data_IF_057966284373
#
_entry.id   IF_057966284373
#
_cell.length_a   1.000
_cell.length_b   1.000
_cell.length_c   1.000
_cell.angle_alpha   90.00
_cell.angle_beta   90.00
_cell.angle_gamma   90.00
#
_symmetry.space_group_name_H-M   'P 1'
#
loop_
_entity.id
_entity.type
_entity.pdbx_description
1 polymer ?
#
# COMPACT_ATOMS: atom_id res chain seq x y z
N UNK A 1 8.25 5.63 -3.94
CA UNK A 1 9.60 5.39 -4.96
C UNK A 1 9.61 3.97 -5.34
N UNK A 2 9.72 2.66 -4.36
CA UNK A 2 10.11 1.12 -4.61
C UNK A 2 8.92 0.51 -4.71
N UNK A 3 7.72 1.38 -4.27
CA UNK A 3 6.44 0.60 -4.38
C UNK A 3 5.50 1.22 -6.12
N UNK A 4 6.20 2.54 -6.33
CA UNK A 4 5.69 3.35 -7.32
C UNK A 4 5.44 2.46 -8.71
N UNK A 5 6.95 1.99 -8.64
CA UNK A 5 7.70 1.28 -10.12
C UNK A 5 7.37 0.37 -10.07
N UNK A 6 6.95 -0.70 -9.16
CA UNK A 6 6.81 -1.83 -8.94
C UNK A 6 5.83 -1.87 -9.25
N UNK A 7 5.04 -1.46 -8.69
CA UNK A 7 2.97 -0.94 -9.11
C UNK A 7 3.09 -0.84 -10.68
N UNK A 8 3.53 0.16 -10.75
CA UNK A 8 3.49 -0.07 -12.92
C UNK A 8 3.98 -0.83 -13.93
N UNK A 9 5.19 -1.75 -13.02
CA UNK A 9 5.60 -3.03 -13.71
C UNK A 9 4.57 -4.13 -13.75
N UNK A 10 3.95 -3.92 -12.48
CA UNK A 10 2.63 -4.99 -12.05
C UNK A 10 1.56 -4.90 -13.04
N UNK A 11 1.57 -3.31 -12.93
CA UNK A 11 0.20 -3.36 -13.85
C UNK A 11 0.55 -3.80 -15.40
N UNK A 12 1.68 -3.44 -15.80
CA UNK A 12 2.05 -4.05 -17.63
C UNK A 12 2.05 -5.14 -17.56
N UNK A 13 2.25 -6.12 -16.62
CA UNK A 13 2.78 -7.28 -16.78
C UNK A 13 1.02 -8.17 -16.88
N UNK A 14 0.20 -7.50 -16.20
CA UNK A 14 -1.18 -7.85 -15.78
C UNK A 14 -1.39 -7.72 -17.63
N UNK A 15 -1.91 -6.18 -18.12
CA UNK A 15 -2.06 -6.19 -19.62
C UNK A 15 -1.26 -6.79 -20.55
N UNK A 16 -0.13 -7.19 -19.98
CA UNK A 16 0.27 -7.57 -21.67
C UNK A 16 -0.51 -9.46 -20.90
N UNK A 17 -0.63 -9.96 -20.40
CA UNK A 17 -0.82 -11.24 -19.80
C UNK A 17 -2.30 -11.03 -20.48
N UNK A 18 -3.27 -9.99 -20.47
CA UNK A 18 -5.02 -10.08 -20.49
C UNK A 18 -4.84 -10.09 -22.53
N UNK A 19 -3.57 -9.35 -23.07
CA UNK A 19 -3.75 -8.94 -24.57
C UNK A 19 -3.18 -10.92 -24.75
N UNK A 20 -2.26 -11.15 -24.19
CA UNK A 20 -1.61 -12.34 -24.73
C UNK A 20 -2.92 -13.41 -24.82
N UNK A 21 -3.86 -13.52 -23.56
CA UNK A 21 -5.08 -14.17 -23.25
C UNK A 21 -5.82 -14.04 -24.51
N UNK A 22 -6.30 -13.23 -24.67
CA UNK A 22 -7.25 -12.24 -25.22
C UNK A 22 -7.34 -13.04 -27.35
N UNK A 23 -6.05 -11.92 -27.71
CA UNK A 23 -5.24 -12.64 -28.89
C UNK A 23 -4.89 -13.82 -29.08
N UNK A 24 -4.08 -14.41 -28.31
CA UNK A 24 -3.00 -15.54 -28.65
C UNK A 24 -3.71 -17.12 -27.92
N UNK A 25 -4.27 -17.09 -26.68
CA UNK A 25 -4.79 -18.24 -25.88
C UNK A 25 -6.13 -18.56 -26.09
N UNK A 26 -7.26 -17.84 -26.54
CA UNK A 26 -8.71 -18.00 -26.58
C UNK A 26 -8.86 -19.36 -27.09
N UNK A 27 -8.71 -19.82 -27.98
CA UNK A 27 -9.05 -21.27 -28.87
C UNK A 27 -7.66 -22.95 -28.33
N UNK A 28 -6.93 -21.90 -27.56
CA UNK A 28 -6.22 -23.18 -26.72
C UNK A 28 -6.71 -23.39 -25.28
N UNK A 29 -7.55 -24.53 -24.66
CA UNK A 29 -8.33 -24.46 -23.22
C UNK A 29 -7.26 -24.50 -22.21
N UNK A 30 -5.84 -25.39 -22.42
CA UNK A 30 -4.63 -25.30 -21.23
C UNK A 30 -3.78 -24.42 -21.72
N UNK A 31 -3.74 -23.72 -22.50
CA UNK A 31 -2.74 -22.31 -22.66
C UNK A 31 -3.61 -20.98 -21.83
N UNK A 32 -4.45 -21.08 -22.18
CA UNK A 32 -5.69 -19.96 -21.80
C UNK A 32 -6.04 -20.14 -20.18
N UNK A 33 -5.94 -21.71 -19.21
CA UNK A 33 -5.94 -21.94 -18.30
C UNK A 33 -4.30 -21.59 -17.47
N UNK A 34 -3.39 -21.46 -18.40
CA UNK A 34 -1.97 -21.16 -18.10
C UNK A 34 -2.11 -19.42 -17.98
N UNK A 35 -2.39 -18.98 -18.74
CA UNK A 35 -2.53 -17.27 -19.30
C UNK A 35 -3.58 -17.03 -17.66
N UNK A 36 -4.65 -17.43 -17.53
CA UNK A 36 -5.44 -17.12 -16.32
C UNK A 36 -4.89 -17.15 -15.28
N UNK A 37 -4.25 -18.59 -14.88
CA UNK A 37 -2.63 -18.44 -13.71
C UNK A 37 -2.13 -17.40 -13.32
N UNK A 38 -1.55 -16.93 -14.78
CA UNK A 38 -0.55 -16.07 -14.59
C UNK A 38 -1.42 -14.67 -14.19
N UNK A 39 -2.13 -14.56 -14.60
CA UNK A 39 -2.97 -13.42 -14.20
C UNK A 39 -3.37 -13.02 -12.99
N UNK A 40 -3.96 -14.22 -11.84
CA UNK A 40 -4.20 -14.73 -10.63
C UNK A 40 -2.82 -13.58 -9.88
N UNK A 41 -1.43 -14.84 -10.55
CA UNK A 41 -0.44 -14.25 -9.70
C UNK A 41 0.29 -13.09 -9.77
N UNK A 42 0.21 -12.66 -10.96
CA UNK A 42 0.20 -10.87 -10.79
C UNK A 42 -0.97 -10.55 -10.23
N UNK A 43 -1.94 -10.54 -10.16
CA UNK A 43 -2.77 -9.59 -9.09
C UNK A 43 -2.50 -10.17 -7.59
N UNK A 44 -2.15 -11.14 -7.25
CA UNK A 44 -1.84 -11.72 -5.71
C UNK A 44 -0.29 -10.92 -5.37
N UNK A 45 0.59 -10.73 -6.80
CA UNK A 45 1.81 -9.70 -6.46
C UNK A 45 1.49 -8.73 -6.01
N UNK A 46 0.48 -8.22 -6.88
CA UNK A 46 -0.04 -6.49 -6.52
C UNK A 46 -0.08 -6.07 -5.03
N UNK A 47 -0.97 -7.15 -4.32
CA UNK A 47 -1.52 -7.69 -3.17
C UNK A 47 -0.47 -7.38 -2.00
N UNK A 48 0.41 -7.96 -2.54
CA UNK A 48 1.60 -7.94 -1.64
C UNK A 48 2.67 -6.98 -1.60
N UNK A 49 2.72 -6.72 -2.63
CA UNK A 49 3.65 -5.58 -2.91
C UNK A 49 2.74 -4.34 -2.34
N UNK A 50 1.44 -4.37 -2.34
CA UNK A 50 0.88 -3.03 -1.33
C UNK A 50 1.02 -3.35 -0.02
N UNK A 51 1.04 -4.41 0.48
CA UNK A 51 0.86 -4.49 1.60
C UNK A 51 2.58 -4.49 2.41
N UNK A 52 3.80 -4.46 1.80
CA UNK A 52 5.16 -4.53 1.89
C UNK A 52 4.85 -2.79 1.68
N UNK A 53 4.53 -2.07 0.74
CA UNK A 53 5.06 -0.49 0.91
C UNK A 53 4.10 -0.34 1.85
N UNK A 54 2.68 -0.91 2.83
CA UNK A 54 2.28 -0.19 3.61
C UNK A 54 3.32 -0.09 4.96
N UNK A 55 3.51 -1.14 5.22
CA UNK A 55 4.37 -1.61 6.11
C UNK A 55 5.58 -0.21 6.36
N UNK A 56 6.06 -0.24 4.89
CA UNK A 56 7.55 0.75 5.11
C UNK A 56 6.97 2.18 5.03
N UNK A 57 5.79 2.62 4.91
CA UNK A 57 5.10 3.76 4.91
C UNK A 57 5.65 4.71 6.44
N UNK A 58 5.23 4.02 7.34
CA UNK A 58 5.50 4.53 8.71
C UNK A 58 7.15 5.29 8.45
N UNK A 59 7.94 4.13 7.96
CA UNK A 59 9.27 4.55 8.43
C UNK A 59 10.05 5.56 7.57
N UNK A 60 9.07 6.42 6.42
CA UNK A 60 9.26 7.42 5.72
C UNK A 60 8.38 8.52 6.12
N UNK A 61 7.53 8.52 6.61
CA UNK A 61 6.66 9.19 7.51
C UNK A 61 7.32 9.95 8.88
N UNK A 62 7.69 8.98 9.24
CA UNK A 62 8.37 9.79 10.64
C UNK A 62 9.75 10.06 10.81
N UNK A 63 10.74 10.28 9.73
CA UNK A 63 11.27 10.85 9.56
C UNK A 63 11.42 12.58 9.97
N UNK A 64 10.25 13.00 9.64
CA UNK A 64 9.42 13.90 10.31
C UNK A 64 8.80 14.17 11.72
N UNK A 65 8.95 13.13 12.13
CA UNK A 65 8.44 13.21 13.82
C UNK A 65 6.99 12.57 13.71
N UNK A 66 6.89 11.97 14.78
CA UNK A 66 5.66 11.08 15.42
C UNK A 66 3.99 11.90 15.11
N UNK A 67 4.14 13.31 15.92
CA UNK A 67 3.39 14.58 15.36
C UNK A 67 2.89 14.55 14.41
N UNK A 68 4.12 15.15 13.32
CA UNK A 68 4.00 15.45 11.87
C UNK A 68 3.60 14.56 10.73
N UNK A 69 3.72 12.72 11.21
CA UNK A 69 3.27 11.76 10.25
C UNK A 69 1.88 11.87 11.04
N UNK A 70 1.26 11.88 12.03
CA UNK A 70 -0.22 11.64 12.33
C UNK A 70 -0.46 12.60 11.82
N UNK A 71 -0.52 13.70 12.20
CA UNK A 71 -1.46 15.17 11.60
C UNK A 71 -1.49 14.79 9.53
N UNK A 72 -0.40 14.09 9.83
CA UNK A 72 -0.59 14.35 7.87
C UNK A 72 -1.32 12.79 7.14
N UNK A 73 -1.71 11.85 8.15
CA UNK A 73 -2.17 10.75 7.80
C UNK A 73 -3.34 11.11 8.68
N UNK A 74 -4.15 11.80 9.07
CA UNK A 74 -5.38 11.79 9.80
C UNK A 74 -6.12 13.05 8.69
N UNK A 75 -5.33 13.89 7.85
CA UNK A 75 -5.47 15.10 6.83
C UNK A 75 -6.08 14.08 5.66
N UNK A 76 -5.45 12.91 5.42
CA UNK A 76 -5.77 12.13 4.06
C UNK A 76 -6.95 11.32 4.27
N UNK A 77 -7.44 11.36 5.47
CA UNK A 77 -9.09 10.61 5.75
C UNK A 77 -9.86 11.40 5.70
N UNK A 78 -10.52 10.83 4.56
CA UNK A 78 -11.78 11.34 3.87
C UNK A 78 -12.78 11.35 5.13
N UNK A 79 -13.70 12.72 5.30
CA UNK A 79 -14.45 13.10 6.26
C UNK A 79 -15.89 12.84 6.22
N UNK A 80 -16.07 11.85 5.42
CA UNK A 80 -17.26 11.18 5.24
C UNK A 80 -16.63 9.67 5.40
N UNK A 81 -15.60 9.42 6.04
CA UNK A 81 -15.63 7.91 6.31
C UNK A 81 -15.44 8.10 7.64
N UNK A 82 -14.61 8.69 8.29
CA UNK A 82 -14.42 9.14 9.71
C UNK A 82 -14.13 10.94 9.95
N UNK A 83 -14.99 11.69 11.24
CA UNK A 83 -14.50 12.20 11.44
C UNK A 83 -13.18 12.54 12.67
N UNK A 84 -12.30 12.94 12.64
CA UNK A 84 -10.79 13.25 13.10
C UNK A 84 -10.77 14.55 13.64
N UNK A 85 -10.10 14.78 14.61
CA UNK A 85 -10.03 15.90 15.52
C UNK A 85 -8.48 15.29 16.32
N UNK A 86 -7.54 15.63 15.99
CA UNK A 86 -6.24 15.48 16.45
C UNK A 86 -5.15 16.58 17.52
N UNK A 87 -5.73 16.13 18.81
CA UNK A 87 -4.87 17.26 19.39
C UNK A 87 -3.92 16.53 19.94
N UNK A 88 -2.31 17.13 20.36
CA UNK A 88 -0.94 16.59 20.64
C UNK A 88 -0.15 17.28 21.48
N UNK A 89 0.08 16.52 22.96
CA UNK A 89 0.48 17.29 24.06
C UNK A 89 1.92 16.33 24.68
N UNK A 90 2.54 17.16 24.93
CA UNK A 90 3.88 16.89 25.88
C UNK A 90 4.79 15.99 24.94
N UNK A 91 4.23 16.00 23.62
CA UNK A 91 5.58 15.22 22.64
C UNK A 91 6.57 16.16 22.48
N UNK A 92 7.16 17.29 23.10
CA UNK A 92 8.03 18.29 22.43
C UNK A 92 9.49 17.64 22.45
N UNK A 93 9.64 16.44 23.30
CA UNK A 93 10.89 15.56 23.00
C UNK A 93 11.03 14.48 21.55
N UNK A 94 12.34 13.97 21.21
CA UNK A 94 12.34 12.95 20.82
C UNK A 94 11.81 11.72 21.10
N UNK A 95 10.97 10.95 20.72
CA UNK A 95 10.60 9.30 21.39
C UNK A 95 11.99 8.28 20.32
N UNK A 96 12.45 7.38 21.39
CA UNK A 96 12.44 6.29 20.49
C UNK A 96 11.99 6.01 19.21
N UNK A 97 12.98 5.73 17.91
CA UNK A 97 12.05 5.49 16.41
C UNK A 97 11.25 4.50 16.58
N UNK A 98 11.53 2.75 17.33
CA UNK A 98 10.44 2.29 18.00
C UNK A 98 9.31 2.42 18.21
N UNK A 99 9.21 3.06 19.49
CA UNK A 99 8.09 3.98 19.91
C UNK A 99 7.21 4.59 19.12
N UNK A 100 7.88 5.88 17.94
CA UNK A 100 7.09 6.67 17.38
C UNK A 100 6.13 5.07 16.48
N UNK A 101 6.98 4.54 15.61
CA UNK A 101 6.81 3.17 15.02
C UNK A 101 5.66 2.75 15.37
N UNK A 102 5.67 2.35 16.85
CA UNK A 102 4.47 1.42 16.96
C UNK A 102 2.89 2.24 17.52
N UNK A 103 3.25 3.58 17.63
CA UNK A 103 2.45 4.37 18.12
C UNK A 103 1.97 4.79 16.66
N UNK A 104 2.61 5.16 15.43
CA UNK A 104 1.96 5.74 14.49
C UNK A 104 0.98 4.36 13.74
N UNK A 105 1.28 3.48 14.05
CA UNK A 105 0.52 1.54 13.70
C UNK A 105 -0.76 1.50 14.47
N UNK A 106 -0.33 1.89 15.75
CA UNK A 106 -1.84 2.08 16.78
C UNK A 106 -2.62 2.84 15.77
N UNK A 107 -2.19 4.37 15.86
CA UNK A 107 -3.04 5.09 15.46
C UNK A 107 -4.10 5.00 14.08
N UNK A 108 -3.05 4.71 12.92
CA UNK A 108 -3.60 3.73 11.80
C UNK A 108 -4.44 3.07 11.74
N UNK A 109 -4.43 1.97 12.47
CA UNK A 109 -5.08 1.11 12.61
C UNK A 109 -6.96 1.29 13.26
N UNK A 110 -6.35 2.16 14.53
CA UNK A 110 -7.78 2.82 14.57
C UNK A 110 -8.97 3.77 14.03
N UNK A 111 -8.16 4.29 12.66
CA UNK A 111 -8.65 5.03 11.85
C UNK A 111 -8.85 4.61 10.00
N UNK A 112 -8.43 3.26 10.18
CA UNK A 112 -8.65 2.08 8.95
C UNK A 112 -10.25 1.52 8.97
#
# INVERSE_FOLDING_TARGET
DLHDGLGQLLSAVKMNTEVLIEKYLKNRPEAEELGNRLLAMADESCIEVRSIAHQMTPNALLKSGLVSAVRDFVHQIPPDRIQVSLETIGLNELLESSIETVLYRVIQRICE
#
